data_IF_011009648328
#
_entry.id   IF_011009648328
#
_cell.length_a   1.000
_cell.length_b   1.000
_cell.length_c   1.000
_cell.angle_alpha   90.00
_cell.angle_beta   90.00
_cell.angle_gamma   90.00
#
_symmetry.space_group_name_H-M   'P 1'
#
loop_
_entity.id
_entity.type
_entity.pdbx_description
1 polymer ?
#
# COMPACT_ATOMS: atom_id res chain seq x y z
N UNK A 1 25.35 -3.26 -14.77
CA UNK A 1 25.44 -2.59 -13.06
C UNK A 1 24.54 -2.96 -12.16
N UNK A 2 24.05 -3.86 -11.93
CA UNK A 2 22.72 -4.07 -11.37
C UNK A 2 23.17 -4.05 -9.52
N UNK A 3 23.84 -4.08 -9.43
CA UNK A 3 24.63 -4.37 -7.28
C UNK A 3 25.16 -3.38 -6.71
N UNK A 4 24.93 -2.17 -7.22
CA UNK A 4 24.73 -1.12 -6.05
C UNK A 4 23.42 -0.22 -5.75
N UNK A 5 22.49 -0.20 -6.39
CA UNK A 5 21.15 0.02 -6.45
C UNK A 5 20.44 -0.99 -5.30
N UNK A 6 20.56 -2.42 -5.56
CA UNK A 6 19.89 -3.47 -4.95
C UNK A 6 20.69 -3.70 -3.36
N UNK A 7 21.66 -3.18 -2.49
CA UNK A 7 22.75 -3.04 -1.74
C UNK A 7 21.99 -2.06 -1.02
N UNK A 8 21.54 -0.96 -1.44
CA UNK A 8 21.07 0.29 -0.81
C UNK A 8 19.80 -0.48 -0.20
N UNK A 9 18.43 -0.86 -1.42
CA UNK A 9 17.08 -1.60 -1.13
C UNK A 9 17.71 -2.01 0.24
N UNK A 10 18.29 -3.19 0.20
CA UNK A 10 18.21 -4.19 0.82
C UNK A 10 19.16 -3.49 2.75
N UNK A 11 19.76 -2.58 2.48
CA UNK A 11 19.94 -1.67 4.14
C UNK A 11 18.90 -1.37 4.40
N UNK A 12 17.75 -0.13 3.95
CA UNK A 12 16.81 0.59 3.42
C UNK A 12 15.55 -0.65 4.27
N UNK A 13 15.42 -2.05 3.50
CA UNK A 13 14.48 -2.42 4.32
C UNK A 13 15.07 -3.31 5.65
N UNK A 14 15.95 -3.14 6.27
CA UNK A 14 16.79 -3.83 7.41
C UNK A 14 16.04 -2.53 8.22
N UNK A 15 16.78 -1.29 8.00
CA UNK A 15 16.05 0.06 8.71
C UNK A 15 14.48 0.03 8.86
N UNK A 16 14.02 -0.12 7.98
CA UNK A 16 12.64 -0.28 7.66
C UNK A 16 11.94 -1.12 9.11
N UNK A 17 12.44 -2.38 8.69
CA UNK A 17 12.16 -3.54 10.07
C UNK A 17 12.55 -3.34 11.01
N UNK A 18 13.97 -2.64 10.99
CA UNK A 18 14.38 -2.46 12.76
C UNK A 18 13.23 -1.23 13.64
N UNK A 19 12.87 -0.24 12.42
CA UNK A 19 12.31 0.60 13.12
C UNK A 19 10.44 0.28 13.45
N UNK A 20 10.31 -0.67 12.59
CA UNK A 20 8.98 -1.47 12.73
C UNK A 20 8.92 -2.20 14.27
N UNK A 21 9.91 -2.96 14.09
CA UNK A 21 10.24 -3.42 16.01
C UNK A 21 10.08 -2.30 16.81
N UNK A 22 10.77 -1.09 16.81
CA UNK A 22 11.25 0.07 17.50
C UNK A 22 9.09 -0.26 17.73
N UNK A 23 8.26 -0.03 16.41
CA UNK A 23 6.85 0.81 16.58
C UNK A 23 6.20 -0.70 17.92
N UNK A 24 6.61 -1.68 16.98
CA UNK A 24 5.41 -2.66 17.63
C UNK A 24 5.78 -2.86 19.30
N UNK A 25 7.44 -2.79 19.76
CA UNK A 25 7.67 -2.49 21.18
C UNK A 25 7.06 -1.29 22.18
N UNK A 26 6.88 -0.26 21.10
CA UNK A 26 6.22 1.05 21.88
C UNK A 26 4.60 0.76 22.13
N UNK A 27 4.06 -0.37 21.50
CA UNK A 27 2.41 -0.45 21.55
C UNK A 27 2.29 -1.89 22.43
N UNK A 28 3.47 -2.48 22.64
CA UNK A 28 3.33 -3.43 23.72
C UNK A 28 3.54 -3.35 25.16
N UNK A 29 4.56 -2.37 25.12
CA UNK A 29 4.52 -1.43 26.13
C UNK A 29 3.55 -1.10 27.14
N UNK A 30 2.36 -0.76 26.27
CA UNK A 30 1.05 0.27 26.46
C UNK A 30 0.12 -1.70 26.92
N UNK A 31 0.12 -2.32 27.02
CA UNK A 31 -0.27 -3.56 28.13
C UNK A 31 -1.61 -3.95 28.04
N UNK A 32 -1.97 -4.92 27.81
CA UNK A 32 -3.42 -5.78 28.20
C UNK A 32 -4.82 -4.67 28.06
N UNK A 33 -4.60 -3.54 27.87
CA UNK A 33 -5.91 -2.68 27.31
C UNK A 33 -6.52 -3.36 26.04
N UNK A 34 -7.90 -3.57 26.40
CA UNK A 34 -8.79 -3.52 25.03
C UNK A 34 -8.93 -2.76 24.23
N UNK A 35 -8.24 -3.18 23.13
CA UNK A 35 -8.30 -1.93 21.54
C UNK A 35 -9.15 -0.83 21.98
N UNK A 36 -8.42 0.00 21.90
CA UNK A 36 -9.35 1.60 22.03
C UNK A 36 -9.26 2.03 20.53
N UNK A 37 -10.55 2.08 19.57
CA UNK A 37 -10.80 2.28 18.31
C UNK A 37 -10.17 4.04 18.25
N UNK A 38 -9.49 4.22 17.71
CA UNK A 38 -8.87 5.91 17.29
C UNK A 38 -10.49 6.76 16.86
N UNK A 39 -10.11 8.11 17.76
CA UNK A 39 -11.62 8.91 17.61
C UNK A 39 -11.16 9.30 17.06
N UNK A 40 -12.30 10.09 16.01
CA UNK A 40 -12.09 10.63 14.39
C UNK A 40 -11.98 12.35 14.85
N UNK A 41 -10.99 12.80 14.23
CA UNK A 41 -11.14 14.41 14.93
C UNK A 41 -11.39 15.34 13.77
N UNK A 42 -11.41 14.70 12.34
CA UNK A 42 -11.53 15.66 11.11
C UNK A 42 -12.74 15.44 10.98
N UNK A 43 -14.11 14.93 11.58
CA UNK A 43 -14.89 14.78 10.70
C UNK A 43 -15.55 14.38 9.78
N UNK A 44 -14.33 13.87 8.72
CA UNK A 44 -14.46 13.52 7.28
C UNK A 44 -13.99 12.08 7.29
N UNK A 45 -12.95 11.15 6.50
CA UNK A 45 -12.22 10.18 6.44
C UNK A 45 -10.68 10.28 7.22
N UNK A 46 -10.48 9.74 7.89
CA UNK A 46 -9.45 10.11 8.86
C UNK A 46 -8.33 8.30 9.01
N UNK A 47 -7.17 8.38 8.59
CA UNK A 47 -6.37 7.16 8.74
C UNK A 47 -5.64 7.63 9.67
N UNK A 48 -5.36 6.78 10.79
CA UNK A 48 -4.28 6.62 12.10
C UNK A 48 -3.05 5.84 11.98
N UNK A 49 -2.48 6.27 10.81
CA UNK A 49 -1.01 5.93 10.79
C UNK A 49 -0.11 6.14 11.52
N UNK A 50 1.29 5.30 11.21
CA UNK A 50 2.32 6.46 11.78
C UNK A 50 2.83 7.82 10.87
N UNK A 51 3.70 8.74 11.28
CA UNK A 51 4.13 9.90 10.85
C UNK A 51 5.51 9.77 10.15
N UNK A 52 5.80 10.79 9.25
CA UNK A 52 6.99 10.86 8.38
C UNK A 52 7.92 10.94 9.19
N UNK A 53 8.41 11.53 11.10
CA UNK A 53 9.37 11.58 11.62
C UNK A 53 9.54 10.17 12.00
N UNK A 54 8.42 9.18 12.15
CA UNK A 54 9.03 7.77 12.44
C UNK A 54 9.58 6.89 11.38
N UNK A 55 9.76 7.22 10.15
CA UNK A 55 10.33 6.33 9.09
C UNK A 55 11.82 7.16 8.84
N UNK A 56 12.51 6.23 8.28
CA UNK A 56 14.01 6.46 8.76
C UNK A 56 14.49 7.44 7.27
N UNK A 57 15.08 8.16 7.45
CA UNK A 57 15.32 9.45 6.13
C UNK A 57 15.98 8.85 4.67
N UNK A 58 16.38 7.88 5.06
CA UNK A 58 17.22 6.83 3.45
C UNK A 58 15.35 6.43 2.92
N UNK A 59 14.59 5.97 3.69
CA UNK A 59 13.40 5.86 3.02
C UNK A 59 12.44 6.58 2.77
N UNK A 60 12.56 7.87 3.35
CA UNK A 60 11.62 9.38 3.13
C UNK A 60 12.62 9.80 1.49
N UNK A 61 14.09 9.80 1.44
CA UNK A 61 14.53 10.33 0.55
C UNK A 61 14.29 9.46 -1.04
N UNK A 62 14.37 8.00 -0.44
CA UNK A 62 14.31 6.94 -1.98
C UNK A 62 12.62 7.68 -2.08
N UNK A 63 11.70 6.82 -1.15
CA UNK A 63 10.30 7.22 -1.81
C UNK A 63 9.89 8.21 -2.20
N UNK A 64 10.48 9.62 -1.97
CA UNK A 64 10.81 10.78 -2.25
C UNK A 64 10.73 10.53 -4.09
N UNK A 65 12.11 10.48 -3.71
CA UNK A 65 12.76 10.66 -5.39
C UNK A 65 12.28 9.79 -6.17
N UNK A 66 11.53 8.24 -5.84
CA UNK A 66 10.55 7.60 -6.92
C UNK A 66 9.31 8.03 -7.43
N UNK A 67 9.02 9.23 -6.22
CA UNK A 67 7.30 9.99 -7.10
C UNK A 67 7.71 10.82 -7.11
N UNK A 68 9.25 12.04 -7.64
CA UNK A 68 9.42 13.02 -8.69
C UNK A 68 9.72 12.13 -9.62
N UNK A 69 10.16 11.56 -9.71
CA UNK A 69 10.66 10.68 -11.07
C UNK A 69 9.63 10.30 -12.37
N UNK A 70 8.56 9.80 -10.63
CA UNK A 70 6.57 9.68 -11.79
C UNK A 70 6.32 11.10 -12.41
N UNK A 71 6.58 11.77 -11.93
CA UNK A 71 5.90 13.32 -11.92
C UNK A 71 5.04 13.45 -10.88
N UNK A 72 5.28 13.36 -9.69
CA UNK A 72 4.03 13.98 -8.83
C UNK A 72 4.43 15.57 -8.59
N UNK A 73 3.24 16.20 -8.77
CA UNK A 73 3.14 17.61 -8.66
C UNK A 73 3.75 17.82 -7.15
N UNK A 74 3.79 17.19 -6.32
CA UNK A 74 4.07 17.47 -4.89
C UNK A 74 4.57 16.08 -3.84
N UNK A 75 5.51 15.45 -4.22
CA UNK A 75 5.96 14.51 -4.11
C UNK A 75 5.80 14.44 -2.50
N UNK A 76 6.17 15.75 -1.67
CA UNK A 76 6.35 15.37 -0.13
C UNK A 76 4.92 15.33 0.14
N UNK A 77 3.34 15.51 -0.11
CA UNK A 77 2.33 15.22 0.23
C UNK A 77 2.10 13.79 -0.22
N UNK A 78 2.40 13.52 -1.22
CA UNK A 78 2.48 11.84 -1.56
C UNK A 78 2.80 10.89 -0.69
N UNK A 79 4.34 11.57 -0.58
CA UNK A 79 4.98 10.59 0.37
C UNK A 79 4.42 10.68 1.87
N UNK A 80 3.80 11.47 2.50
CA UNK A 80 2.91 11.86 3.79
C UNK A 80 1.60 11.17 3.74
N UNK A 81 0.69 10.58 2.32
CA UNK A 81 -0.23 10.23 2.52
C UNK A 81 0.16 8.94 2.66
N UNK A 82 1.21 8.44 1.77
CA UNK A 82 1.69 6.82 1.68
C UNK A 82 2.22 6.55 3.00
N UNK A 83 2.56 7.07 3.90
CA UNK A 83 2.94 6.97 5.21
C UNK A 83 1.94 7.11 6.77
N UNK A 84 1.25 8.19 6.74
CA UNK A 84 -0.11 7.98 7.37
C UNK A 84 -1.23 6.94 6.74
N UNK A 85 -1.17 6.41 5.77
CA UNK A 85 -2.09 5.17 5.31
C UNK A 85 -1.35 4.15 5.46
N UNK A 86 -0.47 3.68 6.54
CA UNK A 86 0.42 2.88 7.11
C UNK A 86 0.26 2.76 8.65
N UNK A 87 0.15 1.82 8.82
CA UNK A 87 0.77 1.74 11.01
C UNK A 87 1.95 1.01 10.49
N UNK A 88 2.91 0.99 9.81
CA UNK A 88 4.16 0.84 9.57
C UNK A 88 4.93 1.30 8.40
N UNK A 89 6.35 1.24 9.18
CA UNK A 89 7.28 2.05 8.22
C UNK A 89 7.18 1.19 6.58
N UNK A 90 6.97 1.90 5.46
CA UNK A 90 6.90 1.20 4.42
C UNK A 90 8.42 0.61 4.42
N UNK A 91 8.84 -0.88 3.83
CA UNK A 91 9.16 -1.78 3.87
C UNK A 91 9.91 -1.35 2.26
N UNK A 92 10.93 -0.96 1.38
CA UNK A 92 11.37 -1.01 0.57
C UNK A 92 11.62 -2.20 -0.26
N UNK A 93 11.25 -2.95 -1.57
CA UNK A 93 11.45 -4.26 -1.84
C UNK A 93 12.18 -3.84 -2.92
N UNK A 94 13.40 -4.06 -3.66
CA UNK A 94 13.39 -4.06 -5.33
C UNK A 94 12.40 -5.32 -6.32
N UNK A 95 11.90 -4.91 -7.29
CA UNK A 95 11.11 -5.87 -8.25
C UNK A 95 12.16 -5.95 -9.14
N UNK A 96 12.09 -7.20 -9.66
CA UNK A 96 12.32 -7.99 -10.82
C UNK A 96 11.48 -8.09 -11.47
N UNK A 97 12.24 -8.78 -12.98
CA UNK A 97 11.07 -8.58 -14.25
C UNK A 97 9.82 -9.72 -13.59
N UNK A 98 10.02 -10.89 -13.18
CA UNK A 98 9.20 -11.65 -12.40
C UNK A 98 8.02 -11.52 -11.47
N UNK A 99 8.59 -9.90 -10.95
CA UNK A 99 7.26 -9.21 -10.09
C UNK A 99 6.23 -8.90 -10.57
N UNK A 100 5.12 -9.68 -10.44
CA UNK A 100 3.95 -9.28 -10.67
C UNK A 100 2.83 -8.46 -9.69
N UNK A 101 2.11 -7.45 -10.30
CA UNK A 101 1.60 -6.87 -9.18
C UNK A 101 0.04 -6.86 -9.72
N UNK A 102 -1.19 -6.98 -8.50
CA UNK A 102 -2.61 -6.64 -9.24
C UNK A 102 -3.46 -5.66 -8.48
N UNK A 103 -4.22 -5.19 -9.38
CA UNK A 103 -5.34 -4.41 -8.80
C UNK A 103 -6.41 -4.79 -9.26
N UNK A 104 -7.92 -4.53 -8.15
CA UNK A 104 -9.00 -4.79 -8.09
C UNK A 104 -9.26 -3.23 -8.14
N UNK A 105 -10.45 -3.55 -9.50
CA UNK A 105 -11.18 -2.54 -9.96
C UNK A 105 -12.49 -3.02 -9.79
N UNK A 106 -13.48 -2.04 -8.92
CA UNK A 106 -14.88 -2.84 -9.33
C UNK A 106 -15.51 -2.83 -10.46
N UNK A 107 -16.37 -3.52 -11.13
CA UNK A 107 -17.28 -3.65 -11.97
C UNK A 107 -18.33 -2.67 -12.10
N UNK A 108 -18.34 -1.97 -10.75
CA UNK A 108 -19.51 -0.86 -10.65
C UNK A 108 -19.56 0.06 -11.14
N UNK A 109 -18.10 0.67 -10.74
CA UNK A 109 -17.30 2.15 -10.97
C UNK A 109 -17.05 2.33 -12.01
N UNK A 110 -17.60 3.68 -12.75
CA UNK A 110 -17.57 4.54 -13.59
C UNK A 110 -16.01 4.46 -14.44
N UNK A 111 -14.44 3.53 -13.70
CA UNK A 111 -13.47 3.40 -14.11
C UNK A 111 -13.57 1.94 -14.81
N UNK A 112 -13.30 1.43 -15.68
CA UNK A 112 -13.36 0.30 -16.40
C UNK A 112 -12.09 -0.38 -16.62
N UNK A 113 -10.79 0.60 -15.95
CA UNK A 113 -9.12 0.55 -15.77
C UNK A 113 -8.53 0.88 -14.61
N UNK A 114 -7.26 0.63 -14.63
CA UNK A 114 -6.95 1.60 -13.40
C UNK A 114 -6.18 2.60 -13.52
N UNK A 115 -5.94 3.97 -13.12
CA UNK A 115 -5.42 5.17 -13.84
C UNK A 115 -4.23 4.81 -13.74
N UNK A 116 -3.34 5.72 -14.89
CA UNK A 116 -1.97 5.36 -14.78
C UNK A 116 -0.80 5.84 -13.39
N UNK A 117 -1.80 6.98 -12.34
CA UNK A 117 -1.53 7.59 -11.63
C UNK A 117 -1.59 6.39 -9.91
N UNK A 118 -2.44 5.39 -10.43
CA UNK A 118 -2.33 4.59 -9.42
C UNK A 118 -1.33 4.01 -8.33
N UNK A 119 -0.90 4.33 -7.11
CA UNK A 119 -0.27 3.51 -6.55
C UNK A 119 -0.17 2.60 -5.77
N UNK A 120 -1.63 2.14 -5.23
CA UNK A 120 -1.85 1.01 -4.39
C UNK A 120 -2.22 0.43 -5.23
N UNK A 121 -1.76 -1.19 -5.03
CA UNK A 121 -1.42 -2.46 -5.49
C UNK A 121 -1.80 -4.03 -4.50
N UNK A 122 -1.79 -5.23 -5.03
CA UNK A 122 -1.64 -6.13 -4.35
C UNK A 122 -0.69 -7.64 -4.80
N UNK A 123 0.13 -7.92 -4.24
CA UNK A 123 0.87 -8.85 -4.59
C UNK A 123 0.37 -10.39 -5.05
N UNK A 124 0.45 -11.38 -5.64
CA UNK A 124 -0.22 -12.90 -5.72
C UNK A 124 -0.29 -13.18 -4.19
N UNK A 125 -0.04 -13.02 -3.50
CA UNK A 125 -0.54 -13.80 -1.77
C UNK A 125 -1.66 -13.40 -1.38
N UNK A 126 -1.32 -11.92 -1.72
CA UNK A 126 -2.80 -11.26 -1.62
C UNK A 126 -3.95 -11.54 -2.47
N UNK A 127 -3.52 -11.56 -3.97
CA UNK A 127 -4.71 -11.88 -5.06
C UNK A 127 -5.00 -13.63 -4.55
N UNK A 128 -4.58 -14.48 -3.79
CA UNK A 128 -4.32 -15.87 -3.96
C UNK A 128 -5.39 -15.84 -2.89
N UNK A 129 -5.53 -15.34 -1.57
CA UNK A 129 -6.33 -14.82 -0.06
C UNK A 129 -7.62 -14.36 -1.10
N UNK A 130 -8.06 -13.45 -1.34
CA UNK A 130 -9.05 -12.80 -2.27
C UNK A 130 -9.64 -13.82 -2.99
N UNK A 131 -8.66 -14.47 -3.98
CA UNK A 131 -9.59 -15.68 -4.59
C UNK A 131 -9.90 -16.43 -3.36
N UNK A 132 -9.57 -17.26 -2.73
CA UNK A 132 -9.80 -18.67 -1.90
C UNK A 132 -11.11 -17.66 -1.37
N UNK A 133 -11.05 -16.49 -0.68
CA UNK A 133 -11.91 -15.78 0.26
C UNK A 133 -12.32 -14.63 -0.45
N UNK A 134 -13.37 -14.50 -1.22
CA UNK A 134 -13.97 -13.30 -2.05
C UNK A 134 -14.58 -12.31 -0.94
N UNK A 135 -15.14 -12.71 0.02
CA UNK A 135 -15.87 -11.92 1.00
C UNK A 135 -15.00 -11.68 2.07
N UNK A 136 -13.86 -11.43 2.12
CA UNK A 136 -12.44 -10.15 2.43
C UNK A 136 -12.05 -9.48 1.17
N UNK A 137 -12.50 -9.12 0.40
CA UNK A 137 -11.88 -8.06 -0.90
C UNK A 137 -11.95 -7.21 -0.23
N UNK A 138 -13.43 -6.90 0.27
CA UNK A 138 -13.17 -5.46 0.45
C UNK A 138 -12.43 -4.42 1.73
N UNK A 139 -12.12 -5.62 2.55
CA UNK A 139 -11.10 -5.93 3.92
C UNK A 139 -9.82 -5.69 3.17
N UNK A 140 -9.76 -6.22 2.31
CA UNK A 140 -7.75 -6.91 2.33
C UNK A 140 -7.29 -5.50 1.30
N UNK A 141 -8.28 -5.10 0.76
CA UNK A 141 -8.33 -3.95 -0.35
C UNK A 141 -8.35 -2.52 0.58
N UNK A 142 -8.79 -2.51 2.52
CA UNK A 142 -8.70 -1.52 3.14
C UNK A 142 -9.63 -0.85 2.59
N UNK A 143 -10.92 -0.86 1.74
CA UNK A 143 -11.96 0.37 1.03
C UNK A 143 -12.82 0.60 2.09
N UNK A 144 -13.04 1.73 2.12
CA UNK A 144 -14.23 2.71 3.39
C UNK A 144 -15.44 2.00 2.53
N UNK A 145 -16.25 2.06 3.78
CA UNK A 145 -18.09 1.32 3.43
C UNK A 145 -18.44 1.75 2.19
N UNK A 146 -18.15 3.20 1.66
CA UNK A 146 -19.28 3.81 0.67
C UNK A 146 -18.44 3.67 -0.73
N UNK A 147 -17.06 2.92 -0.66
CA UNK A 147 -16.22 2.32 -1.87
C UNK A 147 -16.50 1.01 -1.31
N UNK A 148 -16.77 0.22 -1.47
CA UNK A 148 -16.87 -1.31 -1.11
C UNK A 148 -18.00 -1.67 -2.15
N UNK A 149 -17.53 -3.10 -2.64
CA UNK A 149 -18.20 -3.33 -4.41
C UNK A 149 -18.64 -5.05 -3.83
N UNK A 150 -19.34 -4.90 -4.62
CA UNK A 150 -19.90 -6.96 -4.67
C UNK A 150 -18.96 -7.46 -6.01
N UNK A 151 -18.56 -6.60 -6.58
CA UNK A 151 -17.34 -7.25 -7.29
C UNK A 151 -16.46 -6.89 -7.86
N UNK A 152 -14.95 -7.08 -8.38
CA UNK A 152 -13.87 -6.87 -8.75
C UNK A 152 -13.55 -7.16 -10.58
N UNK A 153 -12.59 -6.68 -11.24
CA UNK A 153 -12.00 -6.97 -12.45
C UNK A 153 -10.64 -7.27 -11.62
N UNK A 154 -9.32 -7.57 -12.09
CA UNK A 154 -8.63 -7.75 -11.53
C UNK A 154 -7.67 -7.40 -13.23
N UNK A 155 -6.82 -6.97 -13.21
CA UNK A 155 -5.88 -6.03 -13.91
C UNK A 155 -4.20 -6.38 -13.18
N UNK A 156 -3.04 -6.74 -14.25
CA UNK A 156 -2.02 -7.31 -13.74
C UNK A 156 -0.81 -6.05 -14.35
N UNK A 157 -0.31 -5.89 -13.74
CA UNK A 157 1.64 -4.85 -14.12
C UNK A 157 2.80 -5.42 -13.55
N UNK A 158 3.79 -5.34 -14.66
CA UNK A 158 5.49 -6.34 -14.41
C UNK A 158 5.94 -5.14 -14.75
N UNK A 159 7.01 -5.23 -14.30
CA UNK A 159 8.56 -4.36 -14.47
C UNK A 159 8.34 -4.25 -15.80
N UNK A 160 8.82 -3.00 -16.80
CA UNK A 160 9.54 -3.01 -17.96
C UNK A 160 10.43 -3.37 -18.22
N UNK A 161 11.05 -4.07 -19.52
CA UNK A 161 12.20 -4.65 -19.60
C UNK A 161 13.23 -3.81 -19.44
N UNK A 162 14.35 -4.53 -18.17
CA UNK A 162 15.70 -2.96 -18.23
C UNK A 162 15.41 -2.18 -17.37
N UNK A 163 14.07 -2.31 -16.43
CA UNK A 163 13.93 -1.79 -15.12
C UNK A 163 14.13 -2.55 -14.21
N UNK A 164 14.47 -1.95 -13.18
CA UNK A 164 14.61 -2.40 -10.99
C UNK A 164 13.88 -1.41 -10.30
N UNK A 165 12.67 -1.25 -10.39
CA UNK A 165 11.65 -0.67 -9.76
C UNK A 165 11.71 -0.95 -8.48
N UNK A 166 11.66 -0.06 -7.22
CA UNK A 166 11.66 -0.61 -6.08
C UNK A 166 9.94 -0.04 -5.66
N UNK A 167 9.49 -1.68 -4.77
CA UNK A 167 8.50 -1.24 -4.60
C UNK A 167 8.04 -0.81 -2.78
N UNK A 168 6.86 -0.85 -2.32
CA UNK A 168 7.35 -0.40 -0.80
C UNK A 168 5.83 -1.18 -0.07
N UNK A 169 6.20 -2.03 1.00
CA UNK A 169 5.00 -3.01 1.62
C UNK A 169 4.75 -2.09 3.28
N UNK A 170 3.72 -1.98 3.36
CA UNK A 170 3.21 -2.07 5.00
C UNK A 170 2.09 -2.46 5.15
N UNK A 171 1.58 -2.47 6.60
CA UNK A 171 0.52 -2.86 7.10
C UNK A 171 -0.28 -1.52 6.93
N UNK A 172 -1.54 -1.54 6.55
CA UNK A 172 -2.53 -0.21 6.11
C UNK A 172 -2.82 -0.19 7.77
N UNK A 173 -2.99 1.21 8.02
CA UNK A 173 -3.40 2.13 9.15
C UNK A 173 -4.59 1.42 9.09
N UNK A 174 -5.11 1.53 10.87
CA UNK A 174 -6.65 2.04 11.30
C UNK A 174 -7.50 3.14 10.25
N UNK A 175 -8.67 2.86 10.22
CA UNK A 175 -9.20 4.27 9.42
C UNK A 175 -10.43 4.22 10.18
N UNK A 176 -11.15 5.61 10.44
CA UNK A 176 -12.28 5.67 11.30
C UNK A 176 -12.83 6.77 9.51
N UNK A 177 -14.30 6.83 9.64
CA UNK A 177 -15.27 7.47 9.06
C UNK A 177 -15.98 8.79 9.74
N UNK A 178 -16.69 9.48 9.19
CA UNK A 178 -17.41 10.41 9.65
C UNK A 178 -18.12 10.57 11.05
N UNK A 179 -18.77 9.24 10.88
CA UNK A 179 -19.56 8.22 12.15
C UNK A 179 -19.02 8.00 13.13
N UNK A 180 -17.57 7.54 13.26
CA UNK A 180 -16.76 7.14 13.85
C UNK A 180 -16.14 5.60 13.48
N UNK A 181 -16.97 4.71 12.35
CA UNK A 181 -17.04 3.27 12.07
C UNK A 181 -15.47 3.37 11.62
N UNK A 182 -14.87 2.14 12.68
CA UNK A 182 -13.78 1.89 12.32
C UNK A 182 -13.37 0.55 11.47
N UNK A 183 -12.36 1.04 10.82
CA UNK A 183 -11.62 -0.27 9.95
C UNK A 183 -10.27 -0.64 10.28
N UNK A 184 -10.43 -1.46 11.01
CA UNK A 184 -8.62 -1.86 11.80
C UNK A 184 -7.79 -2.18 11.00
N UNK A 185 -7.91 -2.30 9.43
CA UNK A 185 -6.49 -2.04 9.12
C UNK A 185 -5.30 -2.86 9.09
N UNK A 186 -5.53 -4.20 8.90
CA UNK A 186 -4.19 -5.50 8.80
C UNK A 186 -3.95 -6.49 7.72
N UNK A 187 -4.69 -5.62 6.73
CA UNK A 187 -3.33 -6.19 5.19
C UNK A 187 -2.26 -4.94 5.00
N UNK A 188 -1.59 -6.19 3.93
CA UNK A 188 -0.54 -4.99 3.98
C UNK A 188 -0.75 -4.46 2.63
N UNK A 189 -0.32 -3.38 2.35
CA UNK A 189 -0.17 -2.25 1.26
C UNK A 189 0.93 -2.58 0.48
N UNK A 190 0.46 -2.89 -0.90
CA UNK A 190 1.90 -2.85 -1.92
C UNK A 190 2.02 -1.31 -2.52
N UNK A 191 2.76 -0.66 -2.69
CA UNK A 191 2.84 0.68 -3.25
C UNK A 191 3.68 0.89 -4.49
N UNK A 192 3.54 1.18 -5.00
CA UNK A 192 4.38 1.34 -6.71
C UNK A 192 4.66 3.06 -6.78
N UNK A 193 5.31 3.67 -6.01
CA UNK A 193 5.13 5.16 -6.65
C UNK A 193 6.23 5.84 -7.69
N UNK A 194 6.46 5.15 -8.21
CA UNK A 194 7.28 5.03 -9.85
C UNK A 194 6.03 4.29 -10.89
N UNK A 195 5.39 4.39 -11.62
CA UNK A 195 4.51 4.16 -12.25
C UNK A 195 4.92 4.13 -13.95
N UNK A 196 5.86 4.46 -14.11
CA UNK A 196 6.60 4.65 -15.30
C UNK A 196 7.35 3.54 -15.34
N UNK A 197 8.21 3.13 -14.68
CA UNK A 197 8.86 1.84 -14.59
C UNK A 197 8.13 0.72 -14.81
N UNK A 198 6.74 1.18 -15.34
CA UNK A 198 6.01 -0.30 -14.84
C UNK A 198 4.92 -0.70 -16.59
N UNK A 199 4.44 -1.87 -16.92
CA UNK A 199 3.69 -2.08 -18.00
C UNK A 199 2.35 -1.14 -18.09
N UNK A 200 1.53 -1.25 -18.52
CA UNK A 200 0.28 -0.32 -18.55
C UNK A 200 -0.64 -1.85 -17.89
N UNK A 201 -1.48 -1.21 -17.47
CA UNK A 201 -2.68 -2.51 -16.61
C UNK A 201 -2.94 -3.48 -17.66
N UNK A 202 -2.96 -4.63 -17.39
CA UNK A 202 -3.38 -5.46 -18.65
C UNK A 202 -4.63 -6.39 -17.95
N UNK A 203 -5.64 -6.73 -18.48
CA UNK A 203 -6.93 -7.60 -17.54
C UNK A 203 -6.48 -8.52 -17.42
N UNK A 204 -6.54 -9.31 -16.71
CA UNK A 204 -6.31 -10.75 -16.24
C UNK A 204 -6.98 -11.88 -16.64
N UNK A 205 -8.66 -11.36 -17.06
CA UNK A 205 -9.53 -12.29 -17.20
C UNK A 205 -10.47 -12.68 -15.95
N UNK A 206 -9.94 -12.88 -14.74
CA UNK A 206 -10.20 -12.85 -13.04
C UNK A 206 -11.35 -11.71 -12.98
N UNK A 207 -12.37 -12.58 -12.51
CA UNK A 207 -13.68 -11.51 -11.68
C UNK A 207 -13.52 -11.94 -10.25
N UNK A 208 -13.27 -11.27 -9.18
CA UNK A 208 -14.27 -11.72 -8.27
C UNK A 208 -15.34 -11.69 -7.61
N UNK A 209 -16.10 -11.87 -6.88
CA UNK A 209 -17.75 -11.62 -6.78
C UNK A 209 -17.68 -11.96 -4.87
N UNK A 210 -17.64 -11.36 -4.69
CA UNK A 210 -17.84 -11.06 -3.09
C UNK A 210 -19.58 -11.24 -2.87
N UNK A 211 -19.71 -12.22 -1.99
CA UNK A 211 -20.62 -13.01 -1.79
C UNK A 211 -20.75 -12.97 0.00
#
# INVERSE_FOLDING_TARGET
>A
MAGANSANISEMAAEANSANAQIVKNSQLIGDQPYAAPINTTGGFETHGITTSQVPISIQNQLESDLQARGASNPQEALKGIVESGSTVPVPIQANVDTTLYKLVSTTSDYSTPSSSTAYWVDQTQLNLIQAHPELANEVLGLPANNQAASFNVFEIQPKPNTTPTIYQSQIATTTDANGATNVGNATQTIVPNRNLWTTPQPTGITIQVK
#
